data_IF_258549995844
#
_entry.id   IF_258549995844
#
_cell.length_a   1.000
_cell.length_b   1.000
_cell.length_c   1.000
_cell.angle_alpha   90.00
_cell.angle_beta   90.00
_cell.angle_gamma   90.00
#
_symmetry.space_group_name_H-M   'P 1'
#
loop_
_entity.id
_entity.type
_entity.pdbx_description
1 polymer ?
#
# COMPACT_ATOMS: atom_id res chain seq x y z
N UNK A 1 -14.64 2.64 -12.25
CA UNK A 1 -13.56 2.60 -11.75
C UNK A 1 -13.37 2.05 -10.39
N UNK A 2 -12.50 0.85 -10.79
CA UNK A 2 -11.65 -0.18 -9.76
C UNK A 2 -10.73 0.54 -8.60
N UNK A 3 -10.62 0.00 -7.63
CA UNK A 3 -10.01 0.70 -6.54
C UNK A 3 -8.77 -0.16 -6.00
N UNK A 4 -7.78 0.78 -6.41
CA UNK A 4 -6.53 -0.21 -6.41
C UNK A 4 -6.62 -1.21 -5.04
N UNK A 5 -7.68 -0.91 -4.08
CA UNK A 5 -7.57 -1.06 -2.50
C UNK A 5 -8.16 -2.25 -2.64
N UNK A 6 -9.02 -2.45 -3.93
CA UNK A 6 -10.24 -3.85 -3.67
C UNK A 6 -9.63 -4.53 -4.22
N UNK A 7 -8.39 -4.47 -5.51
CA UNK A 7 -7.81 -5.62 -6.20
C UNK A 7 -6.38 -5.93 -6.14
N UNK A 8 -5.90 -5.11 -5.23
CA UNK A 8 -4.28 -5.09 -4.95
C UNK A 8 -4.42 -5.81 -3.48
N UNK A 9 -3.34 -6.45 -3.47
CA UNK A 9 -3.02 -7.27 -2.31
C UNK A 9 -2.71 -6.26 -0.98
N UNK A 10 -3.22 -6.44 0.15
CA UNK A 10 -3.06 -5.47 1.59
C UNK A 10 -2.21 -5.14 1.91
N UNK A 11 -1.16 -5.65 1.15
CA UNK A 11 0.34 -5.05 1.76
C UNK A 11 1.04 -4.25 0.75
N UNK A 12 0.18 -3.74 0.08
CA UNK A 12 0.93 -2.59 -1.37
C UNK A 12 1.13 -1.36 -0.35
N UNK A 13 2.74 -1.41 -0.83
CA UNK A 13 2.94 0.54 -0.28
C UNK A 13 2.70 1.32 -1.31
N UNK A 14 1.44 1.78 -1.15
CA UNK A 14 0.97 3.14 -1.95
C UNK A 14 1.62 4.18 -1.92
N UNK A 15 2.47 4.74 -2.63
CA UNK A 15 2.94 6.03 -2.65
C UNK A 15 2.43 7.20 -3.79
N UNK A 16 2.15 8.23 -3.14
CA UNK A 16 1.69 9.52 -3.75
C UNK A 16 2.82 10.29 -4.28
N UNK A 17 3.27 10.53 -5.36
CA UNK A 17 4.02 10.85 -5.99
C UNK A 17 3.91 12.62 -7.04
N UNK A 18 3.69 13.74 -6.69
CA UNK A 18 4.08 15.04 -7.41
C UNK A 18 5.08 14.80 -7.97
N UNK A 19 4.35 15.28 -9.18
CA UNK A 19 5.60 15.28 -10.11
C UNK A 19 5.89 16.41 -11.01
N UNK A 20 6.84 16.67 -11.12
CA UNK A 20 7.23 18.37 -12.40
C UNK A 20 7.46 19.42 -11.26
N UNK A 21 7.92 19.38 -9.84
CA UNK A 21 8.17 20.39 -8.76
C UNK A 21 9.02 21.51 -9.72
N UNK A 22 9.89 21.26 -10.56
CA UNK A 22 10.59 22.26 -11.68
C UNK A 22 9.76 23.19 -11.96
N UNK A 23 8.61 23.13 -12.38
CA UNK A 23 7.75 24.29 -12.98
C UNK A 23 7.01 24.76 -11.58
N UNK A 24 7.42 25.57 -10.86
CA UNK A 24 6.78 26.29 -10.17
C UNK A 24 5.68 27.23 -10.21
N UNK A 25 5.93 27.99 -11.36
CA UNK A 25 5.24 29.59 -11.97
C UNK A 25 3.98 28.16 -11.97
N UNK A 26 3.84 27.22 -12.89
CA UNK A 26 2.96 26.21 -13.35
C UNK A 26 1.79 25.62 -12.11
N UNK A 27 2.55 25.79 -10.97
CA UNK A 27 2.36 24.86 -9.65
C UNK A 27 0.44 24.99 -9.64
N UNK A 28 -0.10 24.27 -9.94
CA UNK A 28 -1.49 24.11 -9.35
C UNK A 28 -2.00 22.96 -8.43
N UNK A 29 -1.03 22.49 -7.69
CA UNK A 29 -1.35 21.53 -6.77
C UNK A 29 -0.08 21.64 -5.79
N UNK A 30 -0.29 21.87 -4.60
CA UNK A 30 0.49 21.88 -3.09
C UNK A 30 -0.11 21.19 -2.38
N UNK A 31 -0.37 22.01 -1.24
CA UNK A 31 -1.09 21.48 0.19
C UNK A 31 -1.66 20.51 0.24
N UNK A 32 -2.69 20.10 -1.27
CA UNK A 32 -4.05 19.21 -1.53
C UNK A 32 -2.73 17.95 -1.50
N UNK A 33 -1.68 17.92 -2.19
CA UNK A 33 -1.51 16.27 -2.46
C UNK A 33 -1.18 15.49 -1.07
N UNK A 34 -0.44 16.51 0.38
CA UNK A 34 -0.27 16.09 1.38
C UNK A 34 -1.72 15.65 1.84
N UNK A 35 -2.56 16.08 2.10
CA UNK A 35 -3.41 15.93 2.72
C UNK A 35 -4.31 14.59 2.24
N UNK A 36 -4.37 14.11 0.74
CA UNK A 36 -4.80 13.42 0.15
C UNK A 36 -4.20 12.15 0.61
N UNK A 37 -2.56 12.47 0.81
CA UNK A 37 -1.92 11.40 0.85
C UNK A 37 -2.18 10.54 2.67
N UNK A 38 -2.22 12.00 3.47
CA UNK A 38 -2.73 11.43 4.78
C UNK A 38 -4.26 10.86 4.91
N UNK A 39 -5.17 11.29 4.25
CA UNK A 39 -6.33 10.64 4.60
C UNK A 39 -6.76 9.43 3.88
N UNK A 40 -5.58 9.04 2.84
CA UNK A 40 -5.81 7.58 2.59
C UNK A 40 -4.33 7.10 2.85
N UNK A 41 -4.08 7.45 4.19
CA UNK A 41 -2.54 6.54 4.62
C UNK A 41 -1.44 6.17 3.76
N UNK A 42 -1.29 7.23 3.20
CA UNK A 42 0.24 6.47 1.93
C UNK A 42 1.04 7.60 1.93
N UNK A 43 2.41 7.26 1.47
CA UNK A 43 3.37 8.02 1.50
C UNK A 43 3.55 9.13 0.47
N UNK A 44 3.57 10.69 0.94
CA UNK A 44 3.88 11.87 -0.15
C UNK A 44 5.42 11.96 -0.50
N UNK A 45 5.59 12.10 -1.49
CA UNK A 45 6.70 12.75 -2.51
C UNK A 45 6.35 13.56 -3.26
N UNK A 46 8.05 14.74 -3.30
CA UNK A 46 7.70 15.59 -4.39
C UNK A 46 8.95 15.01 -5.22
N UNK A 47 8.62 15.42 -6.41
CA UNK A 47 10.46 14.61 -7.49
C UNK A 47 9.94 15.70 -8.69
N UNK A 48 11.04 15.68 -9.46
CA UNK A 48 10.93 15.95 -10.46
C UNK A 48 11.90 15.23 -11.70
N UNK A 49 11.29 14.44 -12.61
CA UNK A 49 12.54 13.74 -13.32
C UNK A 49 13.43 14.42 -14.45
N UNK A 50 13.08 15.84 -14.46
CA UNK A 50 14.20 16.65 -15.27
C UNK A 50 15.21 16.80 -14.70
N UNK A 51 15.09 17.35 -13.30
CA UNK A 51 16.04 17.94 -12.74
C UNK A 51 16.04 17.05 -11.70
N UNK A 52 16.27 15.72 -12.24
CA UNK A 52 16.66 14.84 -11.39
C UNK A 52 16.40 14.37 -9.26
N UNK A 53 15.96 15.22 -9.61
CA UNK A 53 15.10 15.68 -7.54
C UNK A 53 14.75 14.80 -7.28
N UNK A 54 14.50 14.26 -5.98
CA UNK A 54 14.34 13.06 -5.20
C UNK A 54 13.82 11.49 -5.85
N UNK A 55 13.98 11.42 -6.95
CA UNK A 55 13.79 10.27 -8.20
C UNK A 55 14.31 8.85 -7.32
N UNK A 56 15.48 9.23 -6.78
CA UNK A 56 16.06 8.42 -6.06
C UNK A 56 16.05 7.77 -4.88
N UNK A 57 16.02 9.14 -3.66
CA UNK A 57 15.14 8.55 -2.41
C UNK A 57 13.35 8.01 -2.54
N UNK A 58 13.21 8.25 -3.61
CA UNK A 58 11.71 7.15 -3.78
C UNK A 58 12.00 6.07 -3.93
N UNK A 59 13.27 5.42 -4.58
CA UNK A 59 13.05 4.21 -4.99
C UNK A 59 13.94 3.50 -3.98
N UNK A 60 14.87 4.36 -2.70
CA UNK A 60 15.40 4.04 -1.74
C UNK A 60 14.44 3.43 -0.48
N UNK A 61 12.89 3.96 -0.73
CA UNK A 61 12.24 4.12 0.24
C UNK A 61 11.34 3.09 0.58
N UNK A 62 11.56 2.66 -1.16
CA UNK A 62 10.55 1.68 -1.65
C UNK A 62 11.52 0.48 -1.24
N UNK A 63 12.97 -0.01 -1.11
CA UNK A 63 13.46 -1.02 -1.48
C UNK A 63 13.88 -1.53 0.22
N UNK A 64 13.55 -0.63 1.18
CA UNK A 64 12.85 -1.12 3.16
C UNK A 64 12.02 -2.07 2.82
N UNK A 65 12.72 -2.91 4.02
CA UNK A 65 11.74 -4.55 3.68
C UNK A 65 10.28 -4.14 4.84
N UNK A 66 9.17 -4.61 4.18
CA UNK A 66 8.39 -4.55 5.62
C UNK A 66 9.04 -4.53 6.94
N UNK A 67 8.26 -2.93 7.33
CA UNK A 67 8.15 -2.98 8.41
C UNK A 67 7.57 -3.92 9.91
N UNK A 68 7.91 -4.22 10.85
CA UNK A 68 7.81 -5.48 11.39
C UNK A 68 5.76 -5.40 11.87
N UNK A 69 5.30 -4.18 11.96
CA UNK A 69 3.77 -3.74 11.88
C UNK A 69 2.96 -4.18 10.56
N UNK A 70 3.87 -4.36 9.74
CA UNK A 70 3.37 -5.13 8.24
C UNK A 70 3.45 -6.65 8.42
N UNK A 71 4.66 -7.09 9.30
CA UNK A 71 4.35 -8.57 8.93
C UNK A 71 3.42 -9.25 10.14
N UNK A 72 2.90 -8.46 11.32
CA UNK A 72 2.01 -8.99 11.77
C UNK A 72 0.74 -8.91 10.90
N UNK A 73 0.37 -8.13 10.49
CA UNK A 73 -1.19 -8.29 9.26
C UNK A 73 -1.33 -9.26 8.47
N UNK A 74 0.53 -9.49 8.32
CA UNK A 74 0.01 -10.92 7.54
C UNK A 74 -0.14 -12.30 8.57
N UNK A 75 0.43 -12.11 9.62
CA UNK A 75 0.51 -12.76 10.81
C UNK A 75 -1.15 -13.47 10.55
N UNK A 76 -1.96 -12.33 11.06
CA UNK A 76 -3.29 -12.30 11.59
C UNK A 76 -4.11 -13.27 10.53
N UNK A 77 -3.80 -12.31 8.94
CA UNK A 77 -4.85 -12.87 7.84
C UNK A 77 -4.86 -14.24 7.43
N UNK A 78 -3.64 -14.59 7.63
CA UNK A 78 -3.77 -16.77 7.97
C UNK A 78 -4.43 -17.14 8.63
N UNK A 79 -4.59 -16.40 9.52
CA UNK A 79 -5.51 -17.03 10.90
C UNK A 79 -6.79 -16.88 10.12
N UNK A 80 -7.55 -15.94 9.69
CA UNK A 80 -8.87 -15.91 9.64
C UNK A 80 -9.14 -16.56 8.28
N UNK A 81 -8.76 -17.59 8.00
CA UNK A 81 -9.01 -18.55 7.00
C UNK A 81 -9.42 -19.79 7.73
N UNK A 82 -9.67 -19.98 9.04
CA UNK A 82 -10.26 -21.13 9.60
C UNK A 82 -11.74 -20.40 10.59
N UNK A 83 -12.27 -20.46 10.13
CA UNK A 83 -14.34 -20.75 9.98
C UNK A 83 -14.80 -20.18 8.80
N UNK A 84 -15.67 -21.07 8.11
CA UNK A 84 -16.63 -22.01 8.20
C UNK A 84 -17.07 -22.76 6.97
N UNK A 85 -16.53 -24.00 7.00
CA UNK A 85 -17.82 -24.87 6.26
C UNK A 85 -18.12 -26.17 7.05
N UNK A 86 -19.47 -25.76 8.08
CA UNK A 86 -19.81 -26.77 8.83
C UNK A 86 -20.67 -27.93 8.34
N UNK A 87 -20.99 -28.68 8.62
CA UNK A 87 -21.72 -29.85 8.32
C UNK A 87 -21.83 -30.64 7.52
N UNK A 88 -21.27 -31.86 7.96
CA UNK A 88 -22.11 -33.30 7.69
C UNK A 88 -21.50 -34.74 7.36
N UNK A 89 -20.88 -35.20 7.71
CA UNK A 89 -21.29 -36.96 7.90
C UNK A 89 -20.66 -37.90 8.80
N UNK A 90 -21.17 -37.67 10.18
CA UNK A 90 -20.44 -39.02 11.26
C UNK A 90 -20.79 -40.44 9.98
N UNK A 91 -20.10 -41.52 10.63
CA UNK A 91 -19.95 -42.65 11.32
C UNK A 91 -18.54 -43.43 10.44
N UNK A 92 -18.22 -43.98 11.94
CA UNK A 92 -18.42 -45.28 12.46
C UNK A 92 -17.05 -45.99 12.06
N UNK A 93 -15.91 -45.88 13.38
CA UNK A 93 -15.29 -47.58 12.81
C UNK A 93 -14.51 -48.43 11.75
N UNK A 94 -13.13 -48.02 12.42
CA UNK A 94 -12.03 -49.00 12.24
C UNK A 94 -11.96 -50.50 10.99
N UNK A 95 -11.08 -50.33 10.17
CA UNK A 95 -10.36 -51.42 9.76
C UNK A 95 -8.73 -51.28 9.39
#
# INVERSE_FOLDING_TARGET
MDSIREHGSPLLKIALVAHKIDLEDDRQVSVEGQKLAETYNCLFFEASSRAGKNCVKIKAHNSMPATEASRRILAENDLNSSGSQSRGKTSCCAR
#
